data_IF_759462702032
#
_entry.id   IF_759462702032
#
_cell.length_a   1.000
_cell.length_b   1.000
_cell.length_c   1.000
_cell.angle_alpha   90.00
_cell.angle_beta   90.00
_cell.angle_gamma   90.00
#
_symmetry.space_group_name_H-M   'P 1'
#
loop_
_entity.id
_entity.type
_entity.pdbx_description
1 polymer ?
#
# COMPACT_ATOMS: atom_id res chain seq x y z
N UNK A 1 -4.59 -16.00 66.37
CA UNK A 1 -4.95 -15.74 65.10
C UNK A 1 -4.46 -14.84 64.40
N UNK A 2 -3.15 -14.84 63.01
CA UNK A 2 -2.44 -13.93 62.68
C UNK A 2 -3.54 -13.35 61.12
N UNK A 3 -3.05 -12.46 61.53
CA UNK A 3 -3.65 -11.54 60.01
C UNK A 3 -2.87 -11.67 59.22
N UNK A 4 -3.32 -12.18 58.10
CA UNK A 4 -2.49 -11.69 56.78
C UNK A 4 -2.91 -10.59 56.17
N UNK A 5 -1.60 -10.33 56.50
CA UNK A 5 -1.25 -8.83 55.33
C UNK A 5 -1.40 -9.43 53.77
N UNK A 6 -2.94 -8.86 53.16
CA UNK A 6 -2.81 -8.73 51.60
C UNK A 6 -2.36 -7.61 51.34
N UNK A 7 -0.63 -7.06 50.72
CA UNK A 7 -0.15 -6.35 50.04
C UNK A 7 -1.01 -6.24 48.54
N UNK A 8 -2.30 -5.10 48.36
CA UNK A 8 -2.05 -4.93 47.28
C UNK A 8 -1.29 -3.92 46.31
N UNK A 9 -1.04 -4.66 45.31
CA UNK A 9 -0.14 -4.01 44.52
C UNK A 9 -1.18 -2.84 43.67
N UNK A 10 -1.03 -1.70 43.75
CA UNK A 10 -1.47 -0.73 42.71
C UNK A 10 -1.23 -0.63 41.44
N UNK A 11 -1.34 -1.56 40.29
CA UNK A 11 -0.46 -1.27 39.39
C UNK A 11 -0.87 0.03 38.63
N UNK A 12 -0.22 0.94 38.50
CA UNK A 12 -0.49 2.30 37.84
C UNK A 12 -0.91 2.31 36.82
N UNK A 13 -2.15 2.37 36.10
CA UNK A 13 -2.18 2.59 33.95
C UNK A 13 -1.03 2.71 33.53
N UNK A 14 -0.86 1.96 32.73
CA UNK A 14 0.69 1.32 31.97
C UNK A 14 0.28 3.16 30.92
N UNK A 15 1.41 4.10 31.62
CA UNK A 15 1.62 5.31 30.10
C UNK A 15 2.11 4.75 28.94
N UNK A 16 0.44 5.15 28.38
CA UNK A 16 0.77 4.82 26.94
C UNK A 16 2.11 6.00 26.27
N UNK A 17 2.52 4.89 25.27
CA UNK A 17 3.80 5.47 24.70
C UNK A 17 2.95 7.14 23.84
N UNK A 18 4.42 7.76 24.32
CA UNK A 18 4.14 8.84 23.66
C UNK A 18 4.01 9.43 22.20
N UNK A 19 4.13 8.17 21.53
CA UNK A 19 3.67 8.27 20.34
C UNK A 19 2.72 7.38 19.75
N UNK A 20 1.78 6.69 20.24
CA UNK A 20 0.79 6.15 20.12
C UNK A 20 -0.45 6.89 20.53
N UNK A 21 -0.15 7.81 21.63
CA UNK A 21 -0.88 8.90 21.75
C UNK A 21 -1.18 10.02 20.87
N UNK A 22 0.17 10.49 20.54
CA UNK A 22 -0.04 11.27 19.37
C UNK A 22 -0.62 10.96 18.14
N UNK A 23 -1.02 9.34 17.50
CA UNK A 23 -1.43 8.67 16.65
C UNK A 23 -3.51 8.88 17.19
N UNK A 24 -3.79 8.32 17.94
CA UNK A 24 -4.77 8.48 18.65
C UNK A 24 -5.46 10.36 18.52
N UNK A 25 -4.57 10.76 19.00
CA UNK A 25 -4.75 12.09 18.57
C UNK A 25 -5.37 12.94 17.13
N UNK A 26 -4.11 12.71 16.54
CA UNK A 26 -4.29 12.97 14.93
C UNK A 26 -5.71 12.13 14.54
N UNK A 27 -5.39 10.99 15.08
CA UNK A 27 -6.94 9.65 14.47
C UNK A 27 -8.29 10.23 14.63
N UNK A 28 -8.36 10.81 15.93
CA UNK A 28 -9.73 11.39 16.95
C UNK A 28 -9.70 13.16 15.99
N UNK A 29 -8.71 13.88 16.06
CA UNK A 29 -8.98 14.97 14.83
C UNK A 29 -9.21 15.05 13.49
N UNK A 30 -8.85 14.17 12.92
CA UNK A 30 -9.29 14.07 11.45
C UNK A 30 -10.40 12.81 11.11
N UNK A 31 -11.38 12.45 12.18
CA UNK A 31 -12.31 11.64 12.39
C UNK A 31 -13.14 12.82 12.31
N UNK A 32 -13.04 13.29 13.57
CA UNK A 32 -13.98 15.12 13.43
C UNK A 32 -14.37 15.73 12.59
N UNK A 33 -12.79 15.95 11.81
CA UNK A 33 -13.08 17.10 10.60
C UNK A 33 -13.24 16.40 8.96
N UNK A 34 -13.88 14.99 8.78
CA UNK A 34 -14.17 14.17 7.93
C UNK A 34 -15.16 14.95 6.90
N UNK A 35 -16.65 15.51 7.81
CA UNK A 35 -17.28 16.52 6.76
C UNK A 35 -16.70 18.05 6.09
N UNK A 36 -15.44 17.52 6.18
CA UNK A 36 -14.40 19.20 5.33
C UNK A 36 -15.15 18.64 4.02
N UNK A 37 -15.70 20.83 3.44
CA UNK A 37 -15.97 20.43 2.13
C UNK A 37 -15.33 21.90 1.73
N UNK A 38 -14.51 22.26 2.33
CA UNK A 38 -13.82 23.45 1.89
C UNK A 38 -12.36 23.25 1.58
N UNK A 39 -11.86 24.16 0.49
CA UNK A 39 -10.63 24.41 0.38
C UNK A 39 -9.38 23.33 1.51
N UNK A 40 -9.35 25.11 2.39
CA UNK A 40 -8.70 25.32 3.58
C UNK A 40 -8.98 23.97 4.73
N UNK A 41 -10.28 23.56 4.40
CA UNK A 41 -10.47 22.66 5.76
C UNK A 41 -9.44 21.34 5.28
N UNK A 42 -10.22 20.80 3.64
CA UNK A 42 -9.32 20.01 3.50
C UNK A 42 -8.20 19.65 3.36
N UNK A 43 -6.83 20.99 2.97
CA UNK A 43 -6.10 21.00 2.95
C UNK A 43 -5.03 20.95 4.74
N UNK A 44 -6.08 21.55 5.59
CA UNK A 44 -5.85 21.14 6.82
C UNK A 44 -5.64 19.66 6.56
N UNK A 45 -6.84 19.00 6.91
CA UNK A 45 -6.94 17.60 6.58
C UNK A 45 -5.65 16.59 6.13
N UNK A 46 -5.01 17.12 4.97
CA UNK A 46 -3.90 16.90 4.24
C UNK A 46 -3.22 16.74 5.03
N UNK A 47 -2.78 17.80 5.34
CA UNK A 47 -1.69 18.27 6.52
C UNK A 47 -1.31 17.39 7.80
N UNK A 48 -2.52 17.08 8.70
CA UNK A 48 -3.01 15.99 9.60
C UNK A 48 -2.50 14.80 9.09
N UNK A 49 -2.98 14.52 7.71
CA UNK A 49 -2.68 13.00 7.43
C UNK A 49 -1.08 12.76 7.19
N UNK A 50 -0.17 14.13 7.33
CA UNK A 50 1.29 13.38 6.79
C UNK A 50 2.04 13.45 8.05
N UNK A 51 1.43 14.40 9.06
CA UNK A 51 1.66 14.00 10.91
C UNK A 51 1.68 12.84 11.18
N UNK A 52 0.39 12.53 10.78
CA UNK A 52 -0.44 11.09 11.06
C UNK A 52 0.62 9.71 10.57
N UNK A 53 1.46 10.07 9.24
CA UNK A 53 1.83 8.87 8.31
C UNK A 53 3.29 8.93 8.92
N UNK A 54 4.11 10.42 9.41
CA UNK A 54 4.91 10.24 10.02
C UNK A 54 5.51 10.06 11.57
N UNK A 55 3.83 9.65 12.44
CA UNK A 55 4.06 9.48 13.43
C UNK A 55 4.38 8.08 13.37
N UNK A 56 3.54 7.32 12.14
CA UNK A 56 3.51 5.63 11.92
C UNK A 56 4.86 5.31 11.50
N UNK A 57 5.29 6.23 10.59
CA UNK A 57 6.46 6.01 9.97
C UNK A 57 7.31 5.67 11.56
N UNK A 58 8.03 6.31 12.20
CA UNK A 58 8.19 6.09 13.61
C UNK A 58 7.58 5.19 14.74
N UNK A 59 6.46 4.58 14.51
CA UNK A 59 5.95 3.75 15.14
C UNK A 59 6.78 2.37 14.76
N UNK A 60 6.96 2.29 13.15
CA UNK A 60 7.28 0.89 12.47
C UNK A 60 8.72 0.98 12.33
N UNK A 61 9.28 1.71 12.91
CA UNK A 61 10.80 1.51 13.28
C UNK A 61 11.20 1.01 14.81
N UNK A 62 10.23 0.81 15.70
CA UNK A 62 10.50 0.47 16.83
C UNK A 62 10.84 -0.92 16.79
N UNK A 63 11.47 -1.78 17.22
CA UNK A 63 11.79 -3.31 17.60
C UNK A 63 10.50 -4.05 17.85
N UNK A 64 9.73 -3.36 18.82
CA UNK A 64 8.95 -4.28 19.15
C UNK A 64 7.67 -4.37 18.34
N UNK A 65 7.51 -3.31 17.49
CA UNK A 65 6.70 -3.04 16.53
C UNK A 65 6.81 -4.11 15.23
N UNK A 66 8.25 -4.11 15.07
CA UNK A 66 8.54 -5.04 13.55
C UNK A 66 8.66 -6.43 14.04
N UNK A 67 8.74 -6.98 15.51
CA UNK A 67 8.68 -7.96 16.15
C UNK A 67 7.26 -8.71 16.32
N UNK A 68 6.26 -7.74 16.41
CA UNK A 68 4.55 -8.09 16.34
C UNK A 68 4.14 -8.23 14.63
N UNK A 69 4.96 -7.41 13.71
CA UNK A 69 4.73 -7.31 12.54
C UNK A 69 4.94 -8.90 11.81
N UNK A 70 6.23 -9.38 12.40
CA UNK A 70 6.76 -10.57 11.72
C UNK A 70 6.26 -11.58 12.33
N UNK A 71 5.30 -11.74 13.23
CA UNK A 71 4.06 -12.74 13.45
C UNK A 71 3.57 -13.12 11.99
N UNK A 72 3.80 -14.61 12.23
CA UNK A 72 3.52 -15.26 10.97
C UNK A 72 1.57 -14.98 10.69
N UNK A 73 0.64 -15.16 12.20
CA UNK A 73 -0.90 -14.97 12.12
C UNK A 73 -0.95 -13.54 11.63
N UNK A 74 -0.14 -12.59 11.56
CA UNK A 74 -0.28 -11.07 10.52
C UNK A 74 -0.03 -10.84 9.54
N UNK A 75 1.32 -11.92 9.16
CA UNK A 75 1.70 -11.55 7.42
C UNK A 75 0.14 -11.25 6.37
N UNK A 76 -0.66 -12.26 6.56
CA UNK A 76 -1.74 -11.62 5.35
C UNK A 76 -2.60 -10.67 5.83
N UNK A 77 -2.50 -9.83 6.97
CA UNK A 77 -2.86 -8.94 7.14
C UNK A 77 -2.03 -7.66 7.28
N UNK A 78 -0.61 -7.56 7.13
CA UNK A 78 0.18 -7.21 6.30
C UNK A 78 0.25 -6.82 4.69
N UNK A 79 0.25 -8.20 4.14
CA UNK A 79 -0.63 -8.36 2.70
C UNK A 79 -1.40 -7.42 2.36
N UNK A 80 -2.25 -7.47 2.91
CA UNK A 80 -3.43 -6.85 2.70
C UNK A 80 -3.20 -5.14 3.12
N UNK A 81 -2.77 -4.98 4.05
CA UNK A 81 -2.63 -3.27 4.28
C UNK A 81 -1.78 -2.45 3.23
N UNK A 82 -0.79 -3.47 2.76
CA UNK A 82 0.36 -3.33 1.99
C UNK A 82 -1.06 -2.83 0.15
N UNK A 83 -1.10 -3.91 0.11
CA UNK A 83 -2.32 -3.55 -0.87
C UNK A 83 -3.36 -2.73 -0.80
N UNK A 84 -4.04 -2.45 0.34
CA UNK A 84 -4.58 -1.13 0.49
C UNK A 84 -4.10 0.01 0.52
N UNK A 85 -2.89 0.67 0.62
CA UNK A 85 -1.95 1.35 0.63
C UNK A 85 -1.61 1.93 -0.32
N UNK A 86 -1.26 0.78 -1.66
CA UNK A 86 -1.25 0.94 -3.14
C UNK A 86 -2.27 1.65 -3.19
N UNK A 87 -3.74 1.04 -3.27
CA UNK A 87 -4.65 1.71 -3.84
C UNK A 87 -5.21 3.00 -3.71
N UNK A 88 -4.57 3.04 -2.38
CA UNK A 88 -4.86 4.66 -1.82
C UNK A 88 -3.73 5.55 -2.88
N UNK A 89 -2.72 5.31 -3.24
CA UNK A 89 -1.70 5.53 -3.66
C UNK A 89 -2.35 5.59 -5.22
N UNK A 90 -3.24 5.24 -5.86
CA UNK A 90 -3.28 5.06 -7.45
C UNK A 90 -4.87 6.13 -7.20
N UNK A 91 -5.26 6.11 -5.87
CA UNK A 91 -6.54 7.13 -5.73
C UNK A 91 -5.84 8.14 -5.92
N UNK A 92 -4.48 8.42 -4.54
CA UNK A 92 -4.33 9.69 -4.70
C UNK A 92 -3.60 10.48 -6.37
N UNK A 93 -2.75 9.76 -6.90
CA UNK A 93 -2.74 10.22 -8.29
C UNK A 93 -3.63 9.81 -9.06
N UNK A 94 -4.93 9.45 -9.01
CA UNK A 94 -6.26 9.72 -10.05
C UNK A 94 -6.42 11.57 -9.26
N UNK A 95 -6.72 11.56 -8.20
CA UNK A 95 -7.10 12.80 -8.06
C UNK A 95 -6.13 13.91 -8.36
N UNK A 96 -4.65 13.76 -8.36
CA UNK A 96 -3.79 14.80 -8.65
C UNK A 96 -3.46 14.49 -10.14
N UNK A 97 -3.89 13.92 -10.78
CA UNK A 97 -4.40 14.10 -12.15
C UNK A 97 -5.35 15.42 -12.71
N UNK A 98 -6.82 14.96 -12.02
CA UNK A 98 -7.54 15.53 -11.84
C UNK A 98 -7.33 16.69 -11.90
N UNK A 99 -6.89 17.41 -10.67
CA UNK A 99 -6.41 18.98 -10.51
C UNK A 99 -5.52 19.20 -11.32
N UNK A 100 -4.46 18.71 -11.73
CA UNK A 100 -3.47 19.25 -13.14
C UNK A 100 -4.54 19.68 -13.76
N UNK A 101 -5.58 18.43 -14.44
CA UNK A 101 -6.55 18.87 -15.62
C UNK A 101 -7.31 20.22 -15.35
N UNK A 102 -7.56 20.38 -14.15
CA UNK A 102 -8.23 21.10 -14.00
C UNK A 102 -7.63 22.55 -13.86
N UNK A 103 -6.35 22.86 -13.23
CA UNK A 103 -5.46 23.94 -13.80
C UNK A 103 -5.40 24.07 -14.85
N UNK A 104 -4.73 23.04 -15.92
CA UNK A 104 -4.59 23.31 -17.18
C UNK A 104 -5.74 24.12 -17.89
N UNK A 105 -6.84 23.35 -17.46
CA UNK A 105 -8.19 24.33 -18.16
C UNK A 105 -8.59 25.38 -17.52
N UNK A 106 -8.36 25.90 -16.22
CA UNK A 106 -8.37 26.70 -15.50
C UNK A 106 -7.52 28.24 -16.17
N UNK A 107 -6.25 27.56 -16.36
CA UNK A 107 -5.31 28.42 -16.73
C UNK A 107 -5.22 28.74 -18.28
N UNK A 108 -6.23 27.75 -18.98
CA UNK A 108 -5.98 28.32 -20.86
C UNK A 108 -7.28 29.14 -20.96
N UNK A 109 -8.25 28.86 -20.00
CA UNK A 109 -9.85 30.02 -19.66
C UNK A 109 -9.57 31.16 -19.59
N UNK A 110 -8.76 31.48 -18.04
CA UNK A 110 -7.62 32.91 -17.49
C UNK A 110 -6.86 33.18 -18.93
N UNK A 111 -6.07 32.16 -19.53
CA UNK A 111 -5.32 33.04 -21.22
C UNK A 111 -6.07 33.81 -21.87
N UNK A 112 -7.13 32.99 -22.10
CA UNK A 112 -8.51 33.43 -23.23
C UNK A 112 -9.05 34.44 -23.05
N UNK A 113 -9.53 34.72 -21.48
CA UNK A 113 -9.87 35.95 -21.16
C UNK A 113 -9.20 37.26 -20.89
N UNK A 114 -7.97 36.71 -21.13
CA UNK A 114 -7.18 38.23 -21.00
C UNK A 114 -6.50 38.89 -21.87
N UNK A 115 -6.60 37.55 -23.21
CA UNK A 115 -6.02 38.44 -24.77
C UNK A 115 -7.11 38.35 -25.28
N UNK A 116 -8.87 38.26 -24.99
CA UNK A 116 -10.16 38.76 -25.89
C UNK A 116 -10.69 39.48 -25.11
N UNK A 117 -10.68 40.92 -25.89
CA UNK A 117 -11.44 41.65 -25.43
C UNK A 117 -12.86 41.81 -25.91
N UNK A 118 -13.68 41.05 -25.93
CA UNK A 118 -14.72 40.28 -26.92
C UNK A 118 -15.55 39.47 -26.73
N UNK A 119 -17.03 39.26 -26.52
CA UNK A 119 -17.49 38.33 -26.67
C UNK A 119 -17.93 37.47 -27.55
N UNK A 120 -17.09 37.48 -28.55
CA UNK A 120 -17.21 36.81 -29.68
C UNK A 120 -16.46 35.30 -29.51
N UNK A 121 -17.30 34.00 -30.05
CA UNK A 121 -16.38 32.63 -29.47
C UNK A 121 -16.22 32.39 -28.35
N UNK A 122 -16.53 33.63 -27.54
CA UNK A 122 -16.42 32.94 -25.88
C UNK A 122 -16.90 31.60 -25.12
N UNK A 123 -17.95 31.77 -25.53
CA UNK A 123 -19.52 30.61 -25.28
C UNK A 123 -18.87 28.74 -25.75
N UNK A 124 -17.85 29.47 -26.86
CA UNK A 124 -17.65 28.09 -27.24
C UNK A 124 -16.82 27.80 -25.88
N UNK A 125 -15.52 28.59 -25.81
CA UNK A 125 -14.22 27.86 -24.70
C UNK A 125 -14.99 27.85 -23.70
N UNK A 126 -15.63 28.59 -23.01
CA UNK A 126 -16.80 27.89 -21.97
C UNK A 126 -16.84 26.64 -21.80
N UNK A 127 -17.87 26.35 -22.71
CA UNK A 127 -18.71 24.66 -23.25
C UNK A 127 -17.11 24.21 -22.97
N UNK A 128 -16.19 24.35 -23.68
CA UNK A 128 -14.78 23.06 -23.94
C UNK A 128 -14.72 23.05 -22.25
N UNK A 129 -14.65 23.96 -21.51
CA UNK A 129 -14.04 24.11 -20.38
C UNK A 129 -15.28 23.17 -19.17
N UNK A 130 -16.77 23.23 -19.92
CA UNK A 130 -17.26 22.38 -18.81
C UNK A 130 -17.68 20.68 -19.09
N UNK A 131 -16.86 20.49 -20.90
CA UNK A 131 -16.75 19.23 -21.21
C UNK A 131 -15.45 18.27 -20.48
N UNK A 132 -14.59 19.66 -20.29
CA UNK A 132 -13.33 19.09 -19.49
C UNK A 132 -13.40 18.41 -18.00
N UNK A 133 -14.22 19.50 -17.67
CA UNK A 133 -14.47 19.38 -16.37
C UNK A 133 -15.61 18.40 -16.07
N UNK A 134 -16.71 18.09 -17.20
CA UNK A 134 -17.41 17.08 -16.68
C UNK A 134 -16.84 15.18 -16.98
N UNK A 135 -15.78 15.51 -17.96
CA UNK A 135 -14.58 14.01 -18.35
C UNK A 135 -14.18 13.69 -16.78
N UNK A 136 -13.53 14.52 -16.26
CA UNK A 136 -12.79 14.54 -15.00
C UNK A 136 -13.61 13.96 -13.82
N UNK A 137 -14.57 15.08 -13.97
CA UNK A 137 -15.63 13.79 -12.55
C UNK A 137 -16.20 12.55 -12.66
N UNK A 138 -16.52 12.16 -14.07
CA UNK A 138 -16.82 10.90 -14.44
C UNK A 138 -15.25 9.96 -13.85
N UNK A 139 -14.12 10.02 -14.33
CA UNK A 139 -12.84 9.89 -13.51
C UNK A 139 -13.03 9.03 -11.98
N UNK A 140 -13.20 10.53 -11.22
CA UNK A 140 -13.23 10.52 -10.17
C UNK A 140 -14.43 9.68 -9.76
N UNK A 141 -15.73 9.33 -10.35
CA UNK A 141 -16.77 8.95 -9.67
C UNK A 141 -16.22 7.50 -9.89
N UNK A 142 -15.34 7.09 -10.90
CA UNK A 142 -14.65 5.90 -10.42
C UNK A 142 -14.06 5.33 -9.75
N UNK A 143 -12.55 6.15 -9.58
CA UNK A 143 -11.85 6.30 -8.12
C UNK A 143 -12.86 6.36 -6.85
N UNK A 144 -14.04 6.72 -6.85
CA UNK A 144 -15.18 7.33 -5.87
C UNK A 144 -15.62 5.78 -5.35
N UNK A 145 -15.57 4.66 -6.17
CA UNK A 145 -16.44 3.49 -6.35
C UNK A 145 -15.48 2.55 -6.08
N UNK A 146 -14.21 2.56 -6.30
CA UNK A 146 -13.24 1.92 -5.93
C UNK A 146 -12.53 2.02 -4.52
N UNK A 147 -13.19 3.08 -4.33
CA UNK A 147 -12.80 3.17 -2.36
C UNK A 147 -13.78 2.60 -1.31
N UNK A 148 -15.28 3.15 -2.27
CA UNK A 148 -15.96 2.02 -1.26
C UNK A 148 -15.64 0.72 -1.48
N UNK A 149 -15.51 -0.26 -2.25
CA UNK A 149 -15.13 -1.52 -2.44
C UNK A 149 -13.86 -1.74 -1.38
N UNK A 150 -13.15 -0.88 -1.23
CA UNK A 150 -12.10 -0.85 -0.36
C UNK A 150 -12.58 -1.05 0.79
N UNK A 151 -12.91 -0.33 1.42
CA UNK A 151 -13.58 0.31 2.25
C UNK A 151 -14.80 -1.10 3.10
N UNK A 152 -15.31 -1.60 2.36
CA UNK A 152 -16.01 -2.79 2.74
C UNK A 152 -15.52 -3.95 2.70
N UNK A 153 -14.27 -3.89 2.24
CA UNK A 153 -13.43 -5.24 2.55
C UNK A 153 -12.48 -4.93 4.02
N UNK A 154 -12.17 -3.68 4.26
CA UNK A 154 -11.45 -3.22 5.73
C UNK A 154 -12.49 -3.38 6.85
N UNK A 155 -13.49 -3.88 6.62
CA UNK A 155 -14.63 -3.96 7.54
C UNK A 155 -14.96 -5.29 8.38
N UNK A 156 -14.33 -5.84 8.00
CA UNK A 156 -13.78 -7.65 8.23
C UNK A 156 -13.88 -7.75 9.64
N UNK A 157 -14.42 -7.74 11.00
CA UNK A 157 -14.37 -8.41 12.66
C UNK A 157 -12.77 -9.31 12.59
N UNK A 158 -11.87 -8.73 13.10
CA UNK A 158 -10.88 -9.83 13.49
C UNK A 158 -10.14 -9.57 14.62
N UNK A 159 -9.86 -9.95 15.66
CA UNK A 159 -8.49 -10.29 16.64
C UNK A 159 -7.71 -9.55 15.71
N UNK A 160 -6.87 -8.60 15.58
CA UNK A 160 -5.98 -7.87 15.35
C UNK A 160 -5.04 -7.66 15.91
N UNK A 161 -3.34 -7.57 15.89
CA UNK A 161 -2.77 -7.31 16.93
C UNK A 161 -2.62 -5.65 16.89
N UNK A 162 -2.47 -5.04 17.93
CA UNK A 162 -2.78 -3.67 18.39
C UNK A 162 -2.17 -2.66 17.46
N UNK A 163 -0.84 -3.06 16.86
CA UNK A 163 -0.47 -2.37 15.83
C UNK A 163 -1.25 -2.26 14.74
N UNK A 164 -1.77 -3.51 13.70
CA UNK A 164 -2.43 -3.92 12.80
C UNK A 164 -3.57 -2.87 12.68
N UNK A 165 -4.58 -2.49 14.06
CA UNK A 165 -5.89 -1.71 14.42
C UNK A 165 -5.47 -0.52 14.32
N UNK A 166 -4.31 0.20 14.91
CA UNK A 166 -3.74 1.02 14.35
C UNK A 166 -3.70 1.85 13.07
N UNK A 167 -3.27 0.35 12.34
CA UNK A 167 -2.60 0.90 10.54
C UNK A 167 -4.03 0.71 9.98
N UNK A 168 -5.33 -0.30 10.32
CA UNK A 168 -6.49 0.03 10.03
C UNK A 168 -7.04 1.15 10.15
N UNK A 169 -6.91 1.26 11.26
CA UNK A 169 -7.58 3.39 11.48
C UNK A 169 -7.07 4.42 10.67
N UNK A 170 -5.34 3.88 10.34
CA UNK A 170 -4.91 5.10 9.61
C UNK A 170 -5.49 5.14 8.64
N UNK A 171 -5.64 3.92 7.17
CA UNK A 171 -6.21 3.63 6.42
C UNK A 171 -7.66 4.06 6.43
N UNK A 172 -8.95 4.00 6.81
CA UNK A 172 -10.09 4.20 7.18
C UNK A 172 -10.32 5.52 7.13
N UNK A 173 -9.02 6.74 8.05
CA UNK A 173 -9.48 8.11 7.95
C UNK A 173 -8.72 8.46 6.67
N UNK A 174 -7.41 8.38 6.16
CA UNK A 174 -6.86 8.23 4.71
C UNK A 174 -8.26 8.20 3.64
N UNK A 175 -8.56 7.33 3.49
CA UNK A 175 -9.91 6.94 2.85
C UNK A 175 -10.70 8.49 3.11
N UNK A 176 -11.73 8.79 4.23
CA UNK A 176 -12.14 9.56 4.49
C UNK A 176 -11.72 10.76 3.67
N UNK A 177 -10.63 10.82 4.19
CA UNK A 177 -10.01 12.36 3.65
C UNK A 177 -9.46 12.45 1.82
N UNK A 178 -9.40 11.40 1.16
CA UNK A 178 -9.13 11.36 -0.12
C UNK A 178 -10.62 11.14 -0.60
N UNK A 179 -11.67 10.72 -0.23
CA UNK A 179 -13.10 10.95 -0.24
C UNK A 179 -13.84 12.50 -0.64
N UNK A 180 -12.91 13.13 0.90
CA UNK A 180 -13.61 14.30 0.92
C UNK A 180 -12.54 15.45 -0.54
N UNK A 181 -11.23 15.19 -0.60
CA UNK A 181 -10.49 15.74 -1.94
C UNK A 181 -11.23 15.82 -3.12
N UNK A 182 -11.57 14.24 -3.11
CA UNK A 182 -12.65 13.56 -4.57
C UNK A 182 -13.70 14.37 -4.77
N UNK A 183 -14.34 14.96 -3.72
CA UNK A 183 -16.12 14.77 -3.24
C UNK A 183 -15.53 16.55 -3.94
N UNK A 184 -14.82 17.14 -3.61
CA UNK A 184 -14.49 18.42 -3.41
C UNK A 184 -14.05 18.87 -4.85
N UNK A 185 -13.06 17.99 -5.57
CA UNK A 185 -12.43 18.12 -6.98
C UNK A 185 -13.86 17.91 -7.83
N UNK A 186 -15.01 17.10 -7.97
CA UNK A 186 -15.77 16.86 -8.72
C UNK A 186 -17.01 17.43 -8.38
N UNK A 187 -17.08 18.45 -6.85
CA UNK A 187 -18.71 18.82 -6.96
C UNK A 187 -19.56 18.15 -6.15
N UNK A 188 -19.26 17.11 -6.04
CA UNK A 188 -20.33 15.80 -5.47
C UNK A 188 -21.07 16.73 -4.48
N UNK A 189 -21.88 17.27 -4.81
CA UNK A 189 -23.83 16.87 -3.75
C UNK A 189 -23.73 15.41 -4.18
N UNK A 190 -24.13 15.04 -3.10
CA UNK A 190 -24.92 13.72 -2.96
C UNK A 190 -25.91 13.26 -3.63
N UNK A 191 -25.82 12.65 -4.46
CA UNK A 191 -27.07 11.97 -5.41
C UNK A 191 -27.69 12.89 -6.43
N UNK A 192 -27.68 13.68 -7.43
CA UNK A 192 -28.31 13.91 -8.74
C UNK A 192 -29.03 12.75 -9.95
N UNK A 193 -28.69 11.41 -9.16
CA UNK A 193 -29.10 10.02 -9.82
C UNK A 193 -29.80 9.02 -8.82
N UNK A 194 -29.86 9.16 -7.81
CA UNK A 194 -30.78 8.17 -6.80
C UNK A 194 -32.36 8.74 -7.44
N UNK A 195 -33.00 7.15 -7.72
CA UNK A 195 -34.10 7.01 -8.29
C UNK A 195 -35.18 8.04 -7.55
N UNK A 196 -36.27 8.20 -8.23
CA UNK A 196 -37.51 9.39 -7.78
C UNK A 196 -38.21 8.54 -6.65
N UNK A 197 -37.56 7.97 -5.80
CA UNK A 197 -37.80 7.82 -4.43
C UNK A 197 -37.25 8.01 -3.01
N UNK A 198 -35.91 8.85 -3.60
CA UNK A 198 -35.29 9.83 -1.78
C UNK A 198 -35.48 10.91 -1.63
N UNK A 199 -36.51 11.35 -1.73
CA UNK A 199 -37.64 12.79 -2.05
C UNK A 199 -38.51 12.72 -0.50
N UNK A 200 -38.32 11.45 -0.47
CA UNK A 200 -39.59 10.87 0.88
C UNK A 200 -39.27 10.65 2.03
N UNK A 201 -37.96 10.51 1.97
CA UNK A 201 -37.42 10.15 3.67
C UNK A 201 -36.76 11.39 4.02
N UNK A 202 -35.94 12.37 3.73
CA UNK A 202 -35.86 14.06 3.89
C UNK A 202 -36.83 14.62 4.59
N UNK A 203 -37.97 13.82 5.10
CA UNK A 203 -38.87 14.58 6.09
C UNK A 203 -38.85 14.24 7.90
N UNK A 204 -38.64 13.24 7.59
CA UNK A 204 -38.92 12.82 9.49
C UNK A 204 -37.79 13.06 10.21
N UNK A 205 -36.85 13.20 9.96
CA UNK A 205 -35.34 13.56 10.78
C UNK A 205 -34.34 14.81 10.77
N UNK A 206 -34.48 16.05 10.70
CA UNK A 206 -33.51 16.09 11.73
C UNK A 206 -34.14 18.36 12.02
N UNK A 207 -34.78 18.45 12.61
CA UNK A 207 -34.31 19.82 13.76
C UNK A 207 -32.97 20.01 13.75
N UNK A 208 -32.12 20.57 12.89
CA UNK A 208 -30.85 21.20 13.39
C UNK A 208 -31.14 22.29 12.63
N UNK A 209 -30.69 23.60 13.99
CA UNK A 209 -30.34 25.09 13.75
C UNK A 209 -29.85 25.08 12.43
N UNK A 210 -30.21 26.02 11.50
CA UNK A 210 -29.40 26.61 10.45
C UNK A 210 -29.19 27.75 11.24
N UNK A 211 -27.59 27.47 11.21
CA UNK A 211 -26.46 28.66 11.23
C UNK A 211 -26.02 29.26 10.01
N UNK A 212 -26.61 30.58 9.44
CA UNK A 212 -26.54 31.56 8.79
C UNK A 212 -24.90 31.35 9.22
N UNK A 213 -24.05 30.71 9.21
CA UNK A 213 -22.78 30.43 8.29
C UNK A 213 -22.39 30.53 6.88
N UNK A 214 -21.78 31.73 6.05
CA UNK A 214 -21.56 31.47 4.72
C UNK A 214 -20.52 30.91 4.35
N UNK A 215 -21.59 29.64 3.82
CA UNK A 215 -21.02 28.41 3.21
C UNK A 215 -19.55 28.98 2.27
N UNK A 216 -18.46 28.98 2.67
CA UNK A 216 -17.73 29.47 1.34
C UNK A 216 -17.23 28.72 0.44
N UNK A 217 -18.22 28.55 -0.46
CA UNK A 217 -18.54 27.85 -2.11
C UNK A 217 -16.79 26.92 -2.75
N UNK A 218 -17.50 26.23 -2.71
CA UNK A 218 -16.15 25.18 -3.27
C UNK A 218 -15.44 25.78 -4.43
N UNK A 219 -14.52 26.64 -4.78
CA UNK A 219 -13.78 27.73 -5.75
C UNK A 219 -14.05 26.73 -7.06
N UNK A 220 -13.78 25.51 -6.99
CA UNK A 220 -14.04 25.11 -8.39
C UNK A 220 -15.71 25.03 -8.78
N UNK A 221 -16.22 24.77 -8.07
CA UNK A 221 -18.02 24.39 -8.34
C UNK A 221 -18.32 26.38 -8.76
N UNK A 222 -17.75 27.47 -7.93
CA UNK A 222 -18.21 28.35 -8.43
C UNK A 222 -17.52 28.47 -9.58
N UNK A 223 -16.24 28.49 -10.13
CA UNK A 223 -16.22 28.86 -11.48
C UNK A 223 -17.14 28.25 -12.59
N UNK A 224 -17.53 26.96 -12.30
CA UNK A 224 -18.38 26.15 -13.08
C UNK A 224 -19.52 26.89 -13.05
N UNK A 225 -20.38 27.13 -11.74
CA UNK A 225 -21.55 28.15 -12.03
C UNK A 225 -21.73 29.53 -12.49
N UNK A 226 -20.25 30.33 -12.66
CA UNK A 226 -20.47 31.47 -13.07
C UNK A 226 -19.90 31.20 -15.13
N UNK A 227 -19.66 30.05 -14.98
CA UNK A 227 -19.59 30.11 -16.79
C UNK A 227 -20.83 29.84 -16.89
N UNK A 228 -21.51 28.62 -15.82
CA UNK A 228 -22.72 28.57 -16.88
C UNK A 228 -23.51 29.59 -17.12
N UNK A 229 -23.26 30.85 -16.17
CA UNK A 229 -24.01 32.14 -15.90
C UNK A 229 -24.00 32.56 -17.10
N UNK A 230 -22.63 32.92 -17.26
CA UNK A 230 -22.42 33.55 -18.75
C UNK A 230 -22.68 33.03 -19.92
N UNK A 231 -22.74 31.85 -20.00
CA UNK A 231 -23.57 30.58 -21.43
C UNK A 231 -25.03 31.13 -21.20
N UNK A 232 -25.76 31.22 -20.26
CA UNK A 232 -27.28 31.30 -20.35
C UNK A 232 -27.83 32.52 -20.54
N UNK A 233 -26.84 33.66 -19.78
CA UNK A 233 -27.14 35.14 -19.86
C UNK A 233 -26.73 35.59 -21.09
N UNK A 234 -26.19 34.97 -21.91
CA UNK A 234 -25.51 35.41 -23.48
C UNK A 234 -24.90 37.00 -23.35
N UNK A 235 -24.57 37.34 -21.92
CA UNK A 235 -24.24 38.72 -21.64
C UNK A 235 -23.33 38.78 -20.69
N UNK A 236 -21.99 39.22 -21.60
CA UNK A 236 -20.39 38.94 -20.84
C UNK A 236 -19.74 40.18 -19.92
N UNK A 237 -20.95 40.85 -19.58
CA UNK A 237 -20.72 41.58 -18.56
C UNK A 237 -20.49 40.75 -17.12
N UNK A 238 -20.57 39.72 -16.63
CA UNK A 238 -20.33 38.85 -15.63
C UNK A 238 -18.70 37.74 -15.69
N UNK A 239 -18.21 38.40 -16.57
CA UNK A 239 -16.71 37.92 -17.23
C UNK A 239 -15.70 38.15 -16.29
N UNK A 240 -16.12 39.55 -15.63
CA UNK A 240 -14.68 39.58 -14.28
C UNK A 240 -14.90 38.80 -13.23
N UNK A 241 -16.26 38.65 -12.89
CA UNK A 241 -16.61 37.28 -12.03
C UNK A 241 -15.94 36.06 -12.46
N UNK A 242 -15.89 35.54 -13.28
CA UNK A 242 -15.63 34.24 -13.96
C UNK A 242 -13.78 34.65 -13.79
N UNK A 243 -13.16 35.33 -14.23
CA UNK A 243 -11.78 35.83 -14.09
C UNK A 243 -11.38 35.69 -12.35
N UNK A 244 -12.25 36.38 -11.30
CA UNK A 244 -11.69 36.14 -9.86
C UNK A 244 -12.11 35.06 -9.75
N UNK A 245 -12.95 33.77 -9.83
CA UNK A 245 -13.18 32.98 -9.49
C UNK A 245 -12.09 31.90 -10.03
N UNK A 246 -11.91 31.53 -10.98
CA UNK A 246 -10.69 31.31 -11.74
C UNK A 246 -9.34 31.34 -10.88
N UNK A 247 -9.12 32.35 -10.72
CA UNK A 247 -7.88 32.69 -9.63
C UNK A 247 -7.87 32.18 -8.46
N UNK A 248 -8.73 32.38 -8.28
CA UNK A 248 -9.76 31.26 -6.34
C UNK A 248 -9.49 30.08 -6.41
N UNK A 249 -9.91 29.63 -7.60
CA UNK A 249 -9.68 28.03 -7.73
C UNK A 249 -8.41 27.58 -7.99
N UNK A 250 -7.34 28.50 -8.87
CA UNK A 250 -5.79 28.35 -9.00
C UNK A 250 -5.45 28.13 -8.23
N UNK A 251 -5.50 28.90 -6.59
CA UNK A 251 -4.74 28.72 -5.65
C UNK A 251 -5.34 27.31 -4.92
N UNK A 252 -6.37 27.21 -4.96
CA UNK A 252 -7.13 26.34 -3.80
C UNK A 252 -6.96 25.10 -4.56
N UNK A 253 -6.17 24.91 -5.77
CA UNK A 253 -5.98 23.60 -6.82
C UNK A 253 -4.72 23.34 -7.13
N UNK A 254 -3.75 24.40 -6.76
CA UNK A 254 -2.70 24.33 -6.17
C UNK A 254 -2.29 24.01 -5.08
N UNK A 255 -2.87 24.20 -4.24
CA UNK A 255 -2.15 23.89 -2.52
C UNK A 255 -2.83 22.51 -2.46
N UNK A 256 -4.28 21.97 -2.81
CA UNK A 256 -4.40 20.24 -2.86
C UNK A 256 -3.62 19.95 -3.86
N UNK A 257 -2.99 19.83 -4.56
CA UNK A 257 -2.17 19.58 -4.96
C UNK A 257 -1.00 18.72 -4.87
N UNK A 258 -0.19 20.20 -4.07
CA UNK A 258 1.07 20.16 -2.90
C UNK A 258 0.83 19.04 -2.02
N UNK A 259 -0.19 19.57 -1.49
CA UNK A 259 -0.94 18.64 0.02
C UNK A 259 -0.83 17.08 -0.10
N UNK A 260 -1.50 16.64 -1.24
CA UNK A 260 -1.65 15.10 -1.81
C UNK A 260 -0.18 14.50 -2.62
N UNK A 261 0.47 15.52 -3.05
CA UNK A 261 1.91 15.10 -3.66
C UNK A 261 2.95 14.90 -2.23
N UNK A 262 2.42 15.45 -1.13
CA UNK A 262 3.35 15.01 -0.13
C UNK A 262 2.63 14.11 0.59
N UNK A 263 1.57 14.03 1.21
CA UNK A 263 0.88 12.45 1.93
C UNK A 263 1.75 11.52 0.46
N UNK A 264 0.79 11.78 -0.72
CA UNK A 264 1.69 10.32 -1.50
C UNK A 264 3.50 10.10 -1.35
N UNK A 265 4.16 11.00 -1.01
CA UNK A 265 5.65 10.84 -0.47
C UNK A 265 5.84 10.35 0.58
N UNK A 266 4.79 10.53 2.03
CA UNK A 266 4.60 10.16 3.18
C UNK A 266 4.40 8.09 3.20
N UNK A 267 3.17 8.36 2.59
CA UNK A 267 2.94 6.85 2.28
C UNK A 267 3.53 5.83 1.94
N UNK A 268 4.36 6.46 0.98
CA UNK A 268 5.31 5.52 0.37
C UNK A 268 6.45 5.24 1.20
N UNK A 269 7.17 6.55 1.83
CA UNK A 269 8.24 6.11 3.17
C UNK A 269 7.48 5.12 3.85
N UNK A 270 6.13 4.90 4.88
CA UNK A 270 5.69 4.31 5.67
C UNK A 270 5.36 2.76 5.07
N UNK A 271 5.56 2.71 3.86
CA UNK A 271 5.30 1.37 2.87
C UNK A 271 6.84 0.58 3.09
N UNK A 272 7.54 1.28 3.10
CA UNK A 272 8.85 0.49 2.68
C UNK A 272 9.22 -0.04 4.17
N UNK A 273 9.02 0.02 5.53
CA UNK A 273 9.39 -0.48 6.53
C UNK A 273 8.40 -1.95 6.69
N UNK A 274 6.78 -1.38 6.23
CA UNK A 274 6.12 -2.93 6.30
C UNK A 274 6.40 -3.99 5.36
N UNK A 275 6.87 -3.58 3.68
CA UNK A 275 7.31 -4.68 2.91
C UNK A 275 8.77 -5.37 3.05
N UNK A 276 9.50 -4.73 3.78
CA UNK A 276 10.72 -5.12 4.42
C UNK A 276 10.60 -6.51 5.16
N UNK A 277 9.17 -6.40 6.00
CA UNK A 277 8.87 -7.13 7.06
C UNK A 277 8.16 -8.41 6.48
N UNK A 278 7.77 -8.62 5.63
CA UNK A 278 6.78 -9.30 4.68
C UNK A 278 7.84 -10.61 3.80
N UNK A 279 8.88 -9.36 3.07
CA UNK A 279 9.95 -10.29 2.31
C UNK A 279 10.73 -10.97 3.47
N UNK A 280 10.87 -10.60 4.57
CA UNK A 280 12.24 -10.60 4.80
C UNK A 280 12.33 -12.71 6.07
N UNK A 281 10.20 -13.25 6.13
CA UNK A 281 10.41 -14.07 6.55
C UNK A 281 10.51 -15.29 5.31
N UNK A 282 9.85 -14.76 3.85
CA UNK A 282 9.78 -15.74 2.86
C UNK A 282 11.17 -16.35 2.26
N UNK A 283 12.17 -15.41 2.87
CA UNK A 283 13.89 -15.80 2.28
C UNK A 283 14.43 -16.43 3.60
N UNK A 284 13.97 -16.95 4.65
CA UNK A 284 14.40 -16.90 5.82
C UNK A 284 13.82 -18.39 6.04
N UNK A 285 12.43 -18.76 5.97
CA UNK A 285 11.66 -19.91 5.94
C UNK A 285 12.64 -21.22 4.88
N UNK A 286 12.36 -20.29 3.57
CA UNK A 286 12.99 -20.99 2.72
C UNK A 286 14.47 -21.65 2.67
N UNK A 287 15.17 -20.91 3.20
CA UNK A 287 16.50 -20.99 3.76
C UNK A 287 17.16 -21.77 4.86
N UNK A 288 15.93 -21.82 5.81
CA UNK A 288 16.54 -22.37 6.82
C UNK A 288 15.79 -24.05 5.83
N UNK A 289 14.56 -24.11 5.15
CA UNK A 289 14.26 -25.52 4.54
C UNK A 289 15.15 -25.94 3.82
N UNK A 290 16.15 -25.41 3.02
CA UNK A 290 16.92 -25.74 1.76
C UNK A 290 18.59 -26.30 2.96
N UNK A 291 18.82 -25.35 4.18
CA UNK A 291 19.62 -25.98 5.20
C UNK A 291 19.42 -27.16 5.15
N UNK A 292 18.41 -27.48 6.29
CA UNK A 292 17.88 -28.87 6.57
C UNK A 292 18.34 -30.12 5.56
N UNK A 293 17.94 -29.56 4.27
CA UNK A 293 17.66 -30.97 3.30
C UNK A 293 19.20 -31.34 2.71
N UNK A 294 20.23 -29.91 2.97
CA UNK A 294 21.50 -30.07 2.65
C UNK A 294 22.35 -30.77 3.79
N UNK A 295 21.69 -30.79 5.11
CA UNK A 295 22.29 -30.97 6.04
C UNK A 295 21.81 -32.84 5.64
N UNK A 296 20.79 -33.22 5.49
CA UNK A 296 20.26 -34.57 5.47
C UNK A 296 20.99 -35.70 4.43
N UNK A 297 21.24 -34.75 3.59
CA UNK A 297 22.01 -35.01 1.97
C UNK A 297 23.54 -35.26 2.52
N UNK A 298 24.25 -34.33 3.46
CA UNK A 298 25.59 -34.81 3.97
C UNK A 298 25.32 -35.63 4.87
N UNK A 299 24.53 -36.22 5.57
CA UNK A 299 24.38 -37.28 6.47
C UNK A 299 24.61 -38.67 5.81
N UNK A 300 23.84 -38.50 4.61
CA UNK A 300 23.53 -39.52 3.65
C UNK A 300 24.96 -40.00 2.98
N UNK A 301 25.16 -39.17 2.70
CA UNK A 301 26.77 -39.29 1.86
C UNK A 301 27.61 -39.97 3.16
N UNK A 302 27.85 -39.18 4.03
CA UNK A 302 28.96 -39.67 5.18
C UNK A 302 28.65 -41.71 5.46
N UNK A 303 27.13 -41.55 5.63
CA UNK A 303 26.60 -43.13 5.82
C UNK A 303 27.28 -43.88 4.83
N UNK A 304 26.91 -43.79 3.44
CA UNK A 304 27.36 -43.94 2.15
C UNK A 304 29.13 -44.48 2.07
N UNK A 305 29.52 -43.20 2.37
CA UNK A 305 31.33 -43.52 2.48
C UNK A 305 31.57 -44.58 4.15
N UNK A 306 31.21 -44.54 4.95
CA UNK A 306 31.31 -45.46 6.21
C UNK A 306 30.87 -46.65 5.92
N UNK A 307 29.75 -46.86 5.27
CA UNK A 307 29.39 -48.45 4.67
C UNK A 307 30.75 -48.69 3.54
N UNK A 308 31.07 -47.85 2.28
CA UNK A 308 31.85 -48.47 1.89
C UNK A 308 32.75 -48.85 2.29
N UNK A 309 33.55 -48.00 3.63
CA UNK A 309 35.06 -48.06 4.44
C UNK A 309 35.37 -49.72 4.59
N UNK A 310 33.70 -49.75 5.39
CA UNK A 310 33.57 -51.33 6.06
C UNK A 310 33.10 -52.31 5.21
N UNK A 311 32.74 -52.27 3.98
CA UNK A 311 32.66 -53.33 3.05
C UNK A 311 34.27 -53.65 2.47
N UNK A 312 34.87 -52.39 2.50
CA UNK A 312 36.31 -52.59 1.65
C UNK A 312 37.25 -53.75 2.69
N UNK A 313 36.88 -52.95 3.92
CA UNK A 313 37.61 -53.28 5.08
C UNK A 313 37.63 -55.10 5.15
N UNK A 314 35.88 -55.18 4.77
CA UNK A 314 35.88 -57.05 4.92
C UNK A 314 36.54 -57.56 3.67
N UNK A 315 36.50 -57.01 2.48
CA UNK A 315 36.66 -57.68 1.49
C UNK A 315 38.37 -57.73 1.43
N UNK A 316 38.99 -56.73 1.91
CA UNK A 316 40.62 -57.12 2.19
C UNK A 316 40.92 -57.95 3.69
N UNK A 317 40.22 -58.13 4.52
CA UNK A 317 40.18 -59.27 5.61
C UNK A 317 40.05 -60.46 4.85
N UNK A 318 38.89 -60.26 4.32
CA UNK A 318 38.55 -61.63 3.38
C UNK A 318 40.33 -62.05 2.05
N UNK A 319 40.33 -61.44 1.88
CA UNK A 319 41.99 -62.02 0.82
C UNK A 319 43.03 -62.04 1.63
N UNK A 320 42.91 -61.35 2.92
CA UNK A 320 44.17 -62.09 3.66
C UNK A 320 44.27 -63.11 4.55
N UNK A 321 43.11 -63.56 4.75
CA UNK A 321 42.88 -64.92 5.22
C UNK A 321 43.71 -66.07 4.63
N UNK A 322 44.77 -66.25 4.79
CA UNK A 322 45.76 -67.56 4.04
C UNK A 322 44.75 -68.49 3.49
N UNK A 323 44.05 -69.29 4.12
CA UNK A 323 43.25 -70.52 3.69
C UNK A 323 41.34 -70.41 3.33
N UNK A 324 41.38 -69.21 3.09
CA UNK A 324 39.65 -68.78 2.27
C UNK A 324 39.76 -69.36 0.90
N UNK A 325 38.67 -70.31 0.88
CA UNK A 325 37.97 -71.16 -1.07
C UNK A 325 37.46 -70.03 -1.62
N UNK A 326 37.89 -70.22 -2.83
CA UNK A 326 37.67 -69.41 -4.18
C UNK A 326 36.12 -69.02 -3.76
N UNK A 327 35.28 -70.16 -3.27
CA UNK A 327 33.65 -69.78 -3.16
C UNK A 327 33.14 -68.42 -2.14
N UNK A 328 34.47 -68.47 -0.70
CA UNK A 328 33.78 -67.84 0.14
C UNK A 328 34.57 -66.22 -1.08
N UNK A 329 35.44 -65.78 -1.32
CA UNK A 329 35.88 -64.74 -1.92
C UNK A 329 34.80 -64.36 -3.14
N UNK A 330 34.37 -65.29 -3.66
CA UNK A 330 33.63 -64.75 -4.17
C UNK A 330 31.97 -64.34 -4.18
N UNK A 331 31.58 -64.89 -2.79
CA UNK A 331 30.51 -64.01 -1.95
C UNK A 331 30.79 -63.20 -1.58
N UNK A 332 31.99 -62.20 -1.01
CA UNK A 332 32.23 -61.30 -0.75
C UNK A 332 32.51 -60.45 -1.75
N UNK A 333 32.53 -60.34 -2.77
CA UNK A 333 32.83 -59.75 -4.11
C UNK A 333 31.58 -59.59 -4.47
N UNK A 334 30.51 -60.33 -4.41
CA UNK A 334 29.20 -60.51 -4.76
C UNK A 334 28.41 -59.17 -4.00
N UNK A 335 28.78 -59.31 -2.60
CA UNK A 335 28.27 -58.15 -1.44
C UNK A 335 28.74 -57.15 -1.86
N UNK A 336 29.93 -56.68 -1.68
CA UNK A 336 30.66 -55.62 -2.64
C UNK A 336 30.07 -54.62 -3.60
N UNK A 337 29.29 -55.79 -4.48
CA UNK A 337 29.10 -55.65 -6.04
C UNK A 337 27.43 -55.17 -5.69
N UNK A 338 26.92 -55.83 -4.88
CA UNK A 338 25.46 -55.73 -4.55
C UNK A 338 25.21 -54.30 -3.82
N UNK A 339 25.69 -53.75 -2.97
CA UNK A 339 26.13 -52.80 -1.62
C UNK A 339 26.79 -51.49 -2.84
N UNK A 340 27.57 -51.79 -3.72
CA UNK A 340 28.19 -50.55 -4.66
C UNK A 340 26.92 -49.99 -5.47
N UNK A 341 25.83 -51.05 -6.33
CA UNK A 341 25.06 -50.79 -7.30
C UNK A 341 23.64 -49.90 -6.08
N UNK A 342 23.36 -50.50 -4.95
CA UNK A 342 22.36 -49.53 -3.76
C UNK A 342 23.00 -48.22 -3.43
N UNK A 343 24.48 -47.96 -3.00
CA UNK A 343 24.83 -46.88 -2.90
C UNK A 343 24.84 -45.69 -3.90
N UNK A 344 25.36 -46.33 -5.35
CA UNK A 344 24.89 -45.59 -6.82
C UNK A 344 23.35 -45.42 -7.23
N UNK A 345 22.76 -46.00 -6.58
CA UNK A 345 21.26 -45.35 -7.13
C UNK A 345 20.62 -44.63 -6.17
N UNK A 346 21.52 -45.00 -4.20
CA UNK A 346 20.76 -43.37 -3.41
C UNK A 346 21.57 -42.27 -3.87
N UNK A 347 22.99 -42.09 -4.38
CA UNK A 347 23.67 -41.25 -5.11
C UNK A 347 22.95 -40.32 -5.89
N UNK A 348 22.03 -41.25 -6.86
CA UNK A 348 21.62 -40.53 -8.29
C UNK A 348 20.84 -39.36 -7.81
N UNK A 349 19.53 -40.34 -6.88
CA UNK A 349 18.57 -39.72 -6.54
C UNK A 349 18.96 -38.51 -5.37
N UNK A 350 19.69 -38.42 -4.77
CA UNK A 350 20.15 -37.58 -3.47
C UNK A 350 20.89 -36.33 -5.02
N UNK A 351 21.00 -36.26 -6.01
CA UNK A 351 21.69 -35.82 -6.84
C UNK A 351 20.43 -34.99 -7.82
N UNK A 352 19.54 -35.79 -8.14
CA UNK A 352 18.47 -35.66 -8.78
C UNK A 352 17.46 -34.56 -7.71
N UNK A 353 17.68 -34.74 -6.36
CA UNK A 353 16.58 -33.73 -5.28
C UNK A 353 17.65 -32.40 -4.87
N UNK A 354 18.91 -32.65 -5.16
CA UNK A 354 19.92 -31.68 -5.25
C UNK A 354 19.98 -30.09 -6.16
N UNK A 355 19.29 -30.90 -7.77
CA UNK A 355 19.35 -30.14 -8.85
C UNK A 355 18.44 -29.57 -9.25
N UNK A 356 16.81 -29.74 -8.30
CA UNK A 356 15.46 -29.73 -8.45
C UNK A 356 15.86 -28.14 -7.28
N UNK A 357 16.20 -28.41 -5.62
CA UNK A 357 16.49 -27.49 -5.12
C UNK A 357 17.36 -26.08 -5.07
N UNK A 358 18.40 -26.58 -6.70
CA UNK A 358 19.19 -25.26 -6.74
C UNK A 358 18.25 -24.47 -8.04
N UNK A 359 17.12 -25.38 -8.62
CA UNK A 359 16.30 -24.43 -9.67
C UNK A 359 15.38 -23.60 -8.75
N UNK A 360 15.18 -24.12 -7.53
CA UNK A 360 14.26 -23.09 -6.66
C UNK A 360 15.22 -21.85 -6.08
N UNK A 361 16.05 -22.03 -5.47
CA UNK A 361 17.16 -21.26 -4.77
C UNK A 361 17.90 -20.02 -5.79
N UNK A 362 18.33 -20.39 -6.59
CA UNK A 362 18.92 -19.52 -7.97
C UNK A 362 17.60 -19.23 -8.83
N UNK A 363 17.25 -17.86 -9.14
CA UNK A 363 16.33 -17.62 -10.26
C UNK A 363 17.13 -17.71 -11.31
N UNK A 364 16.76 -17.62 -12.52
CA UNK A 364 17.40 -18.03 -13.77
C UNK A 364 18.27 -16.31 -13.45
N UNK A 365 19.58 -16.34 -14.09
CA UNK A 365 20.36 -14.94 -13.52
C UNK A 365 19.75 -13.89 -15.37
N UNK A 366 18.45 -14.46 -15.76
CA UNK A 366 18.19 -13.67 -16.92
C UNK A 366 17.19 -12.58 -16.31
N UNK A 367 16.91 -13.31 -14.56
CA UNK A 367 16.06 -11.59 -13.89
C UNK A 367 16.76 -11.09 -13.08
N UNK A 368 17.94 -11.19 -13.28
CA UNK A 368 18.82 -9.90 -12.80
C UNK A 368 19.25 -8.42 -13.81
N UNK A 369 18.96 -8.86 -15.17
CA UNK A 369 18.94 -7.71 -15.96
C UNK A 369 18.42 -6.61 -16.07
N UNK A 370 17.97 -6.20 -15.19
CA UNK A 370 17.57 -4.75 -14.66
C UNK A 370 18.18 -3.24 -14.55
N UNK A 371 19.76 -3.92 -13.79
CA UNK A 371 20.65 -2.54 -13.10
C UNK A 371 21.46 -2.06 -14.47
N UNK A 372 20.74 -1.93 -15.81
CA UNK A 372 20.89 -1.41 -17.33
C UNK A 372 20.22 0.19 -17.47
N UNK A 373 19.02 0.42 -16.10
CA UNK A 373 18.38 1.81 -16.29
C UNK A 373 18.97 2.66 -15.81
N UNK A 374 20.19 2.59 -15.46
CA UNK A 374 20.87 3.28 -14.36
C UNK A 374 22.05 4.21 -15.09
N UNK A 375 22.71 3.28 -16.37
CA UNK A 375 23.70 4.53 -17.04
C UNK A 375 23.20 5.21 -18.61
N UNK A 376 21.88 5.89 -18.15
CA UNK A 376 21.28 6.97 -18.72
C UNK A 376 21.83 8.72 -18.74
N UNK A 377 22.75 8.81 -17.92
CA UNK A 377 23.48 9.98 -17.54
C UNK A 377 24.56 10.05 -18.26
N UNK A 378 25.11 9.30 -18.81
CA UNK A 378 26.30 9.53 -19.38
C UNK A 378 26.73 10.01 -20.67
N UNK A 379 25.48 10.69 -21.22
CA UNK A 379 25.48 10.71 -23.05
C UNK A 379 25.04 12.13 -23.09
N UNK A 380 25.79 13.59 -22.37
CA UNK A 380 25.11 14.85 -22.72
C UNK A 380 26.60 15.63 -21.95
N UNK A 381 27.84 15.25 -22.69
CA UNK A 381 28.95 16.10 -22.37
C UNK A 381 30.34 15.35 -23.09
N UNK A 382 30.03 15.69 -24.78
CA UNK A 382 31.18 16.16 -25.49
C UNK A 382 30.43 16.37 -26.99
#
# INVERSE_FOLDING_TARGET
MAASYHARTNSLPSRQHPIASQIDDNLNRLRTSQSASTSSSIGHNLNGLQDLHECVDVLLQFPLTQQGLAQEKQREMVEELLDGSLMLLDVCTTAKVALLQTKECTQELQSILRRRHGAEGLANEFRKYLISRKAMKKAICKALKNLKHIQNKLSTPGENGAVISILRDVEAVTIGVLESVLSFISGSEAESKSSRWSLVSKLMHQKKVMCEEEQKANEILSVEAAVRSCIKSENMKHVENVQKELQSSELSIQDLEEGLETLSRRMIKTRLPLSHHALAHECADELLDGSLRLLDLCSTAKDIVLQTKESTNELLSALRRRKTGESEIVSEVKKYISFRKVSKKTIHKALGNLKVFISFVVPPLDKISNLDAINGVKKLNN
#
